data_IF_214890426364
#
_entry.id   IF_214890426364
#
_cell.length_a   1.000
_cell.length_b   1.000
_cell.length_c   1.000
_cell.angle_alpha   90.00
_cell.angle_beta   90.00
_cell.angle_gamma   90.00
#
_symmetry.space_group_name_H-M   'P 1'
#
loop_
_entity.id
_entity.type
_entity.pdbx_description
1 polymer ?
#
# COMPACT_ATOMS: atom_id res chain seq x y z
N UNK A 1 11.07 -47.31 -1.32
CA UNK A 1 9.36 -46.14 -0.91
C UNK A 1 10.21 -45.07 0.17
N UNK A 2 10.15 -44.11 -0.19
CA UNK A 2 10.51 -42.86 0.93
C UNK A 2 9.19 -42.16 1.22
N UNK A 3 8.66 -42.35 2.10
CA UNK A 3 7.28 -41.51 2.97
C UNK A 3 7.69 -39.74 3.16
N UNK A 4 7.08 -39.24 2.23
CA UNK A 4 7.44 -37.29 2.31
C UNK A 4 6.40 -37.07 3.77
N UNK A 5 7.27 -36.37 4.66
CA UNK A 5 6.26 -35.71 5.39
C UNK A 5 5.99 -34.54 4.93
N UNK A 6 4.97 -34.46 4.85
CA UNK A 6 3.86 -32.82 4.25
C UNK A 6 3.93 -31.97 6.05
N UNK A 7 4.70 -31.06 6.33
CA UNK A 7 5.26 -30.17 6.94
C UNK A 7 3.62 -28.88 6.96
N UNK A 8 2.86 -29.42 7.85
CA UNK A 8 1.74 -28.42 7.85
C UNK A 8 1.97 -26.94 9.01
N UNK A 9 1.87 -25.94 7.91
CA UNK A 9 2.09 -24.43 9.24
C UNK A 9 1.87 -24.38 10.30
N UNK A 10 2.06 -24.12 11.32
CA UNK A 10 1.79 -24.03 12.77
C UNK A 10 0.82 -23.33 12.86
N UNK A 11 -0.32 -23.57 13.61
CA UNK A 11 -1.83 -22.90 13.97
C UNK A 11 -0.78 -21.80 14.96
N UNK A 12 -1.04 -20.89 15.09
CA UNK A 12 -0.83 -19.85 16.45
C UNK A 12 -1.73 -19.27 16.79
N UNK A 13 -2.83 -19.13 17.75
CA UNK A 13 -3.58 -18.40 18.50
C UNK A 13 -2.51 -18.70 19.91
N UNK A 14 -2.03 -17.18 20.50
CA UNK A 14 -1.99 -17.12 21.48
C UNK A 14 -1.56 -15.27 22.05
N UNK A 15 -1.95 -14.53 22.89
CA UNK A 15 -1.87 -13.55 22.95
C UNK A 15 -0.33 -13.00 23.23
N UNK A 16 0.26 -12.34 22.48
CA UNK A 16 1.53 -11.48 22.73
C UNK A 16 1.01 -10.08 23.47
N UNK A 17 1.28 -9.63 24.69
CA UNK A 17 1.41 -8.30 24.85
C UNK A 17 2.55 -7.47 24.35
N UNK A 18 1.96 -6.66 23.20
CA UNK A 18 3.09 -5.88 22.85
C UNK A 18 3.40 -4.66 23.35
N UNK A 19 4.44 -4.33 23.33
CA UNK A 19 5.23 -2.69 23.81
C UNK A 19 4.30 -1.87 23.50
N UNK A 20 3.92 -0.67 23.99
CA UNK A 20 3.15 0.51 23.39
C UNK A 20 3.70 0.74 21.98
N UNK A 21 2.77 0.93 20.98
CA UNK A 21 2.84 1.70 19.58
C UNK A 21 3.14 3.01 20.25
N UNK A 22 3.62 3.94 19.32
CA UNK A 22 3.41 5.74 19.63
C UNK A 22 2.54 6.01 19.48
N UNK A 23 1.87 6.65 20.10
CA UNK A 23 0.09 6.89 20.74
C UNK A 23 -0.17 7.64 19.40
N UNK A 24 -1.59 7.18 18.59
CA UNK A 24 -1.92 7.67 17.85
C UNK A 24 -1.97 9.23 18.27
N UNK A 25 -1.81 9.86 17.07
CA UNK A 25 -1.89 11.62 17.23
C UNK A 25 -3.38 11.70 17.48
N UNK A 26 -3.52 13.12 18.00
CA UNK A 26 -5.06 13.07 18.27
C UNK A 26 -6.12 13.58 17.00
N UNK A 27 -5.92 13.34 15.70
CA UNK A 27 -6.46 13.80 14.84
C UNK A 27 -7.93 12.77 14.38
N UNK A 28 -7.54 11.81 14.37
CA UNK A 28 -8.17 10.41 14.14
C UNK A 28 -9.65 10.36 15.08
N UNK A 29 -9.63 11.16 16.33
CA UNK A 29 -10.27 10.61 17.27
C UNK A 29 -12.08 11.49 16.34
N UNK A 30 -11.76 12.15 15.25
CA UNK A 30 -13.50 12.78 14.54
C UNK A 30 -14.03 11.93 13.67
N UNK A 31 -13.38 10.23 13.29
CA UNK A 31 -13.74 9.81 11.84
C UNK A 31 -13.38 8.26 12.36
N UNK A 32 -14.83 7.70 13.35
CA UNK A 32 -14.60 6.77 13.86
C UNK A 32 -14.69 4.99 13.06
N UNK A 33 -14.77 5.32 11.68
CA UNK A 33 -14.91 4.17 10.54
C UNK A 33 -13.71 4.60 9.80
N UNK A 34 -12.74 3.27 9.28
CA UNK A 34 -11.92 3.07 8.51
C UNK A 34 -12.41 3.61 7.13
N UNK A 35 -13.68 3.53 6.88
CA UNK A 35 -14.00 4.15 5.58
C UNK A 35 -14.73 5.52 5.30
N UNK A 36 -14.62 6.29 6.08
CA UNK A 36 -14.54 7.39 6.44
C UNK A 36 -13.34 8.23 6.49
N UNK A 37 -12.27 7.97 6.10
CA UNK A 37 -10.94 8.61 5.73
C UNK A 37 -10.76 9.11 4.57
N UNK A 38 -11.48 8.33 3.62
CA UNK A 38 -11.52 8.44 2.61
C UNK A 38 -10.25 7.67 1.81
N UNK A 39 -9.52 6.88 2.70
CA UNK A 39 -8.37 5.79 2.03
C UNK A 39 -8.88 5.01 1.16
N UNK A 40 -8.74 4.03 0.40
CA UNK A 40 -8.71 2.80 -0.38
C UNK A 40 -8.73 1.60 0.17
N UNK A 41 -9.55 1.49 1.69
CA UNK A 41 -9.68 0.74 2.65
C UNK A 41 -10.24 -1.05 1.65
N UNK A 42 -11.08 -0.76 1.30
CA UNK A 42 -12.58 -1.50 0.17
C UNK A 42 -11.86 -1.82 -0.64
N UNK A 43 -10.83 -1.27 -1.40
CA UNK A 43 -9.72 -1.80 -3.03
C UNK A 43 -8.63 -1.88 -2.13
N UNK A 44 -7.84 -1.79 -1.09
CA UNK A 44 -6.95 -2.98 -0.08
C UNK A 44 -7.59 -4.05 0.18
N UNK A 45 -8.83 -4.16 0.39
CA UNK A 45 -9.13 -5.44 0.87
C UNK A 45 -9.80 -6.71 -0.31
N UNK A 46 -10.37 -6.11 -1.07
CA UNK A 46 -10.87 -6.41 -2.27
C UNK A 46 -9.79 -7.14 -3.76
N UNK A 47 -9.00 -5.75 -3.81
CA UNK A 47 -7.69 -5.92 -5.14
C UNK A 47 -6.39 -6.26 -4.49
N UNK A 48 -5.94 -6.46 -3.06
CA UNK A 48 -5.00 -6.90 -3.12
C UNK A 48 -4.74 -8.56 -3.00
N UNK A 49 -3.65 -8.76 -4.35
CA UNK A 49 -3.33 -10.31 -4.02
C UNK A 49 -2.89 -10.67 -2.99
N UNK A 50 -2.97 -11.46 -1.94
CA UNK A 50 -3.19 -11.77 -0.44
C UNK A 50 -3.37 -13.13 0.05
N UNK A 51 -3.25 -13.98 0.69
CA UNK A 51 -4.24 -15.58 1.19
C UNK A 51 -4.60 -15.17 2.20
N UNK A 52 -4.18 -13.76 3.06
CA UNK A 52 -4.77 -13.62 4.47
C UNK A 52 -6.14 -12.68 3.83
N UNK A 53 -6.22 -12.31 2.90
CA UNK A 53 -7.17 -10.67 2.64
C UNK A 53 -7.93 -11.75 1.77
N UNK A 54 -7.55 -12.72 1.10
CA UNK A 54 -8.46 -13.54 0.63
C UNK A 54 -9.50 -14.50 1.48
N UNK A 55 -8.62 -15.02 2.65
CA UNK A 55 -9.60 -15.66 3.64
C UNK A 55 -10.01 -14.68 4.97
N UNK A 56 -10.26 -13.10 4.62
CA UNK A 56 -10.65 -12.21 5.26
C UNK A 56 -12.27 -11.70 4.25
N UNK A 57 -12.09 -12.24 3.27
CA UNK A 57 -13.23 -11.85 2.35
C UNK A 57 -14.04 -12.92 2.35
N UNK A 58 -13.85 -14.12 3.14
CA UNK A 58 -14.44 -15.36 2.74
C UNK A 58 -15.00 -14.97 4.11
N UNK A 59 -14.45 -14.72 5.16
CA UNK A 59 -14.88 -14.29 6.83
C UNK A 59 -16.22 -13.73 6.71
N UNK A 60 -15.93 -12.18 5.59
CA UNK A 60 -16.74 -11.40 5.49
C UNK A 60 -17.86 -11.94 5.32
N UNK A 61 -18.07 -12.51 4.17
CA UNK A 61 -18.84 -13.11 3.35
C UNK A 61 -20.18 -13.74 4.46
N UNK A 62 -19.50 -14.83 5.29
CA UNK A 62 -20.46 -15.71 5.82
C UNK A 62 -20.39 -14.97 7.56
N UNK A 63 -19.56 -13.74 7.66
CA UNK A 63 -20.36 -13.25 9.17
C UNK A 63 -21.65 -12.38 9.13
N UNK A 64 -21.44 -12.15 7.48
CA UNK A 64 -22.90 -11.11 7.43
C UNK A 64 -23.79 -11.37 6.39
N UNK A 65 -23.79 -12.97 6.34
CA UNK A 65 -24.25 -13.67 5.26
C UNK A 65 -24.83 -12.89 3.78
N UNK A 66 -23.37 -12.72 3.31
CA UNK A 66 -23.59 -11.62 2.11
C UNK A 66 -24.07 -12.52 0.87
N UNK A 67 -24.60 -12.19 0.12
CA UNK A 67 -24.77 -13.07 -1.07
C UNK A 67 -23.80 -12.57 -1.98
N UNK A 68 -23.52 -13.47 -2.91
CA UNK A 68 -22.11 -13.31 -4.10
C UNK A 68 -21.84 -12.04 -4.78
N UNK A 69 -23.75 -11.70 -5.04
CA UNK A 69 -24.03 -10.45 -5.48
C UNK A 69 -23.48 -8.97 -5.11
N UNK A 70 -23.90 -9.11 -3.66
CA UNK A 70 -23.21 -8.25 -2.50
C UNK A 70 -21.54 -8.24 -2.49
N UNK A 71 -21.60 -9.28 -2.13
CA UNK A 71 -19.55 -9.18 -2.43
C UNK A 71 -19.08 -8.49 -3.62
N UNK A 72 -19.67 -9.06 -4.57
CA UNK A 72 -19.00 -8.31 -6.38
C UNK A 72 -19.64 -6.70 -6.26
N UNK A 73 -20.66 -6.44 -5.67
CA UNK A 73 -21.20 -4.60 -5.64
C UNK A 73 -20.05 -4.08 -4.35
N UNK A 74 -19.44 -4.88 -3.64
CA UNK A 74 -18.47 -4.49 -3.01
C UNK A 74 -17.33 -4.19 -3.24
N UNK A 75 -16.55 -5.64 -4.11
CA UNK A 75 -15.70 -5.25 -4.79
C UNK A 75 -15.45 -4.07 -6.11
N UNK A 76 -16.70 -4.16 -7.00
CA UNK A 76 -16.55 -2.81 -7.58
C UNK A 76 -16.68 -1.45 -6.92
N UNK A 77 -17.14 -1.18 -5.87
CA UNK A 77 -17.39 -0.09 -5.23
C UNK A 77 -15.89 0.36 -4.66
N UNK A 78 -15.32 -0.58 -4.37
CA UNK A 78 -13.52 -0.77 -4.36
C UNK A 78 -12.80 -0.10 -5.13
N UNK A 79 -13.17 -1.00 -6.06
CA UNK A 79 -12.42 -0.58 -7.66
C UNK A 79 -12.46 0.82 -8.40
N UNK A 80 -14.04 1.12 -7.81
CA UNK A 80 -14.56 2.74 -8.41
C UNK A 80 -13.89 3.90 -7.72
N UNK A 81 -13.60 3.62 -6.03
CA UNK A 81 -12.86 4.07 -5.50
C UNK A 81 -11.30 4.58 -6.15
N UNK A 82 -10.61 4.20 -5.86
CA UNK A 82 -8.97 3.81 -6.19
C UNK A 82 -9.25 4.48 -7.87
N UNK A 83 -9.83 3.90 -8.84
CA UNK A 83 -9.47 4.35 -10.03
C UNK A 83 -10.16 6.14 -10.05
N UNK A 84 -10.89 6.57 -9.07
CA UNK A 84 -11.87 8.06 -9.44
C UNK A 84 -10.59 8.41 -8.76
N UNK A 85 -10.04 7.80 -8.02
CA UNK A 85 -8.78 8.74 -6.98
C UNK A 85 -6.91 8.75 -7.63
N UNK A 86 -7.02 7.74 -8.38
CA UNK A 86 -5.66 7.62 -9.50
C UNK A 86 -5.62 8.41 -10.42
N UNK A 87 -7.24 8.76 -11.07
CA UNK A 87 -6.96 9.98 -11.91
C UNK A 87 -5.34 10.69 -12.30
N UNK A 88 -4.59 11.19 -13.31
CA UNK A 88 -3.28 12.19 -13.35
C UNK A 88 -3.83 13.39 -13.55
N UNK A 89 -4.71 13.85 -12.77
CA UNK A 89 -5.25 15.41 -11.82
C UNK A 89 -5.52 15.32 -10.58
N UNK A 90 -5.29 14.53 -10.14
CA UNK A 90 -5.53 14.15 -8.46
C UNK A 90 -4.29 13.97 -7.35
N UNK A 91 -3.53 13.52 -7.91
CA UNK A 91 -2.07 13.78 -7.28
C UNK A 91 -1.59 15.25 -6.99
N UNK A 92 -1.88 16.05 -6.42
CA UNK A 92 -1.34 17.71 -6.58
C UNK A 92 -0.17 17.56 -6.23
N UNK A 93 0.91 17.27 -7.83
CA UNK A 93 2.09 17.88 -8.36
C UNK A 93 1.40 19.52 -8.95
N UNK A 94 1.49 20.21 -7.65
CA UNK A 94 1.55 21.45 -7.91
C UNK A 94 0.06 22.52 -8.14
N UNK A 95 -1.08 21.70 -7.52
CA UNK A 95 -2.11 22.65 -7.59
C UNK A 95 -3.37 23.07 -6.38
N UNK A 96 -3.57 22.27 -5.60
CA UNK A 96 -4.27 22.51 -4.51
C UNK A 96 -4.29 21.38 -3.71
N UNK A 97 -4.00 21.25 -2.98
CA UNK A 97 -4.06 19.93 -2.11
C UNK A 97 -5.08 20.45 -0.65
N UNK A 98 -5.87 21.35 -0.93
CA UNK A 98 -6.98 21.32 -0.20
C UNK A 98 -8.38 20.75 -1.53
N UNK A 99 -8.24 21.42 -2.36
CA UNK A 99 -8.94 20.65 -3.64
C UNK A 99 -8.65 19.18 -3.44
N UNK A 100 -7.72 18.28 -3.58
CA UNK A 100 -7.41 17.25 -3.01
C UNK A 100 -8.25 16.47 -2.04
N UNK A 101 -7.91 17.44 -0.53
CA UNK A 101 -8.19 16.35 0.12
C UNK A 101 -9.72 16.62 0.08
N UNK A 102 -10.53 17.75 0.08
CA UNK A 102 -12.04 17.68 -0.05
C UNK A 102 -12.24 16.78 -0.93
N UNK A 103 -12.18 16.72 -2.30
CA UNK A 103 -12.31 15.29 -3.01
C UNK A 103 -12.30 13.78 -3.23
N UNK A 104 -11.55 13.99 -1.62
CA UNK A 104 -11.42 12.45 -1.12
C UNK A 104 -12.20 12.31 -0.02
N UNK A 105 -12.83 13.80 0.27
CA UNK A 105 -13.79 13.19 1.24
C UNK A 105 -14.85 13.53 0.47
N UNK A 106 -15.10 14.12 -0.58
CA UNK A 106 -16.26 13.58 -1.18
C UNK A 106 -16.47 12.36 -1.77
N UNK A 107 -15.55 11.71 -2.12
CA UNK A 107 -15.44 10.53 -2.89
C UNK A 107 -15.58 9.56 -1.57
N UNK A 108 -15.35 9.24 -0.44
CA UNK A 108 -15.52 8.61 0.82
C UNK A 108 -17.08 8.65 1.00
N UNK A 109 -17.59 10.22 1.65
CA UNK A 109 -19.38 9.69 1.24
C UNK A 109 -20.12 9.52 0.35
N UNK A 110 -19.66 9.52 -0.73
CA UNK A 110 -20.36 8.71 -2.41
C UNK A 110 -19.57 6.82 -1.92
N UNK A 111 -18.70 7.14 -1.69
CA UNK A 111 -18.64 5.19 -1.52
C UNK A 111 -19.21 4.84 -0.42
N UNK A 112 -19.47 5.68 0.68
CA UNK A 112 -19.95 5.05 1.95
C UNK A 112 -21.51 4.99 1.42
N UNK A 113 -21.93 5.68 0.64
CA UNK A 113 -23.68 5.73 0.18
C UNK A 113 -23.43 4.84 -0.91
N UNK A 114 -22.84 4.27 -1.70
CA UNK A 114 -23.01 2.86 -2.77
C UNK A 114 -23.02 1.55 -1.88
N UNK A 115 -21.87 1.82 -1.05
CA UNK A 115 -22.19 0.67 0.20
C UNK A 115 -23.07 -0.11 1.02
N UNK A 116 -23.75 1.46 1.12
CA UNK A 116 -24.96 1.26 1.61
C UNK A 116 -26.21 0.47 1.04
N UNK A 117 -26.29 1.14 -0.39
CA UNK A 117 -27.43 0.80 -1.29
C UNK A 117 -26.98 -0.89 -1.63
N UNK A 118 -25.75 -1.03 -1.72
CA UNK A 118 -25.27 -2.28 -1.96
C UNK A 118 -25.59 -3.62 -0.88
N UNK A 119 -25.22 -3.34 0.12
CA UNK A 119 -25.95 -4.33 1.30
C UNK A 119 -26.67 -3.69 2.17
N UNK A 120 -27.53 -2.71 2.09
CA UNK A 120 -28.89 -2.40 2.92
C UNK A 120 -28.91 -2.48 4.13
N UNK A 121 -29.45 -3.92 4.63
CA UNK A 121 -29.53 -3.86 6.00
C UNK A 121 -28.45 -4.62 6.32
N UNK A 122 -27.81 -4.98 5.69
CA UNK A 122 -26.18 -5.71 6.26
C UNK A 122 -25.49 -4.53 6.67
N UNK A 123 -26.05 -3.12 5.36
CA UNK A 123 -24.88 -1.96 6.08
C UNK A 123 -24.45 -1.42 7.50
N UNK A 124 -25.21 -1.97 8.59
CA UNK A 124 -24.40 -1.79 10.10
C UNK A 124 -23.62 -2.35 10.23
N UNK A 125 -24.22 -3.84 9.97
CA UNK A 125 -23.44 -4.96 10.79
C UNK A 125 -21.98 -4.88 9.63
N UNK A 126 -21.90 -4.51 8.84
CA UNK A 126 -20.31 -4.19 7.73
C UNK A 126 -19.67 -3.39 8.45
N UNK A 127 -19.95 -2.12 8.35
CA UNK A 127 -19.69 -1.02 9.02
C UNK A 127 -18.89 -1.34 10.63
N UNK A 128 -19.63 -2.13 11.04
CA UNK A 128 -18.48 -2.70 12.45
C UNK A 128 -17.78 -3.86 12.20
N UNK A 129 -18.05 -4.76 11.05
CA UNK A 129 -17.20 -5.44 10.94
C UNK A 129 -15.69 -4.96 10.07
N UNK A 130 -15.78 -4.34 9.07
CA UNK A 130 -14.68 -3.44 8.30
C UNK A 130 -13.80 -2.43 9.54
N UNK A 131 -14.23 -2.13 10.76
CA UNK A 131 -14.18 -1.28 11.45
C UNK A 131 -13.14 -2.23 12.42
N UNK A 132 -13.39 -3.38 12.72
CA UNK A 132 -12.56 -4.09 13.73
C UNK A 132 -11.70 -5.17 12.70
N UNK A 133 -12.14 -5.17 11.99
CA UNK A 133 -11.02 -6.12 10.61
C UNK A 133 -10.24 -5.20 10.35
N UNK A 134 -10.38 -4.13 10.13
CA UNK A 134 -9.21 -2.55 10.29
C UNK A 134 -8.16 -2.84 11.09
N UNK A 135 -8.31 -2.67 12.26
CA UNK A 135 -7.98 -3.13 13.51
C UNK A 135 -7.05 -4.28 13.80
N UNK A 136 -7.76 -5.21 13.46
CA UNK A 136 -6.79 -6.47 13.58
C UNK A 136 -5.79 -6.84 12.19
N UNK A 137 -6.14 -5.86 10.96
CA UNK A 137 -5.38 -5.59 9.86
C UNK A 137 -4.11 -5.14 9.88
N UNK A 138 -4.02 -3.64 10.86
CA UNK A 138 -3.13 -2.82 11.01
C UNK A 138 -2.36 -3.69 12.17
N UNK A 139 -3.04 -4.12 13.17
CA UNK A 139 -1.71 -4.88 14.11
C UNK A 139 -0.96 -6.36 13.14
N UNK A 140 -2.23 -6.74 12.55
CA UNK A 140 -0.87 -8.11 11.86
C UNK A 140 0.36 -7.36 10.76
N UNK A 141 -0.44 -6.07 9.82
CA UNK A 141 1.19 -5.53 8.79
C UNK A 141 1.92 -4.61 10.01
N UNK A 142 1.75 -4.08 10.79
CA UNK A 142 2.57 -3.64 12.25
C UNK A 142 3.40 -4.45 12.76
N UNK A 143 3.19 -5.73 13.02
CA UNK A 143 3.55 -6.56 13.69
C UNK A 143 5.05 -7.37 12.71
N UNK A 144 4.27 -7.77 11.32
CA UNK A 144 4.69 -8.14 10.37
C UNK A 144 6.64 -7.27 9.90
N UNK A 145 6.34 -6.06 9.77
CA UNK A 145 6.89 -5.12 9.50
C UNK A 145 8.29 -4.85 10.58
N UNK A 146 7.97 -5.01 12.09
CA UNK A 146 8.44 -4.92 13.21
C UNK A 146 9.67 -6.10 13.37
N UNK A 147 8.62 -7.59 12.88
CA UNK A 147 9.34 -8.33 13.07
C UNK A 147 10.63 -8.72 11.76
N UNK A 148 10.60 -7.99 10.70
CA UNK A 148 11.43 -7.39 9.85
C UNK A 148 12.58 -6.96 9.29
N UNK A 149 12.73 -5.84 10.68
CA UNK A 149 13.74 -4.88 10.25
C UNK A 149 14.52 -5.22 11.49
N UNK A 150 15.72 -4.76 10.82
CA UNK A 150 17.38 -4.84 11.63
C UNK A 150 17.77 -3.21 11.73
N UNK A 151 17.74 -2.56 12.48
CA UNK A 151 18.48 -1.15 12.81
C UNK A 151 20.04 -0.92 12.33
N UNK A 152 20.86 -1.71 12.12
CA UNK A 152 21.85 -1.78 11.82
C UNK A 152 22.85 -1.51 10.92
N UNK A 153 21.98 -1.91 9.42
CA UNK A 153 22.68 -1.99 8.30
C UNK A 153 21.52 -1.44 6.98
N UNK A 154 22.00 -0.59 6.20
CA UNK A 154 20.90 -0.63 4.92
C UNK A 154 20.04 -1.96 4.65
N UNK A 155 18.89 -1.38 4.45
CA UNK A 155 17.94 -1.86 3.83
C UNK A 155 18.31 -2.89 2.15
N UNK A 156 19.12 -4.52 2.02
CA UNK A 156 18.88 -4.84 0.94
C UNK A 156 17.79 -5.38 0.14
N UNK A 157 16.53 -5.54 1.11
CA UNK A 157 15.61 -6.84 0.74
C UNK A 157 14.73 -6.31 1.57
N UNK A 158 13.27 -6.20 1.65
CA UNK A 158 12.09 -5.93 2.15
C UNK A 158 10.88 -6.14 1.29
N UNK A 159 9.74 -6.26 2.14
CA UNK A 159 8.48 -6.79 1.71
C UNK A 159 7.48 -5.53 1.51
N UNK A 160 7.26 -5.37 0.82
CA UNK A 160 6.62 -3.68 0.35
C UNK A 160 5.13 -3.92 -0.67
N UNK A 161 4.14 -3.02 -0.05
CA UNK A 161 3.18 -2.94 -0.63
C UNK A 161 3.36 -2.73 -2.29
N UNK A 162 2.95 -3.07 -3.10
CA UNK A 162 3.10 -2.37 -4.48
C UNK A 162 1.90 -2.29 -5.12
N UNK A 163 1.23 -0.61 -5.62
CA UNK A 163 0.60 -0.57 -6.60
C UNK A 163 0.97 -0.71 -7.88
N UNK A 164 0.24 -0.02 -8.85
CA UNK A 164 0.77 0.02 -10.59
C UNK A 164 0.43 1.92 -11.26
N UNK A 165 1.44 1.84 -11.71
CA UNK A 165 0.76 2.90 -12.63
C UNK A 165 1.17 2.62 -14.59
N UNK A 166 0.43 3.75 -15.22
CA UNK A 166 0.41 3.22 -16.74
C UNK A 166 1.92 4.80 -16.61
N UNK A 167 2.87 4.05 -17.39
CA UNK A 167 4.06 4.67 -17.81
C UNK A 167 3.58 5.29 -19.14
N UNK A 168 4.93 6.86 -19.32
CA UNK A 168 4.74 7.53 -20.83
C UNK A 168 5.19 6.58 -21.52
N UNK A 169 6.18 5.68 -21.57
CA UNK A 169 6.29 5.16 -22.64
C UNK A 169 5.44 3.05 -22.94
N UNK A 170 4.68 3.26 -23.74
CA UNK A 170 3.46 2.35 -23.82
C UNK A 170 4.43 1.39 -23.57
N UNK A 171 3.92 0.14 -22.54
CA UNK A 171 4.33 -1.10 -22.20
C UNK A 171 6.01 -1.15 -21.77
N UNK A 172 6.82 -0.20 -21.59
CA UNK A 172 7.69 0.10 -20.56
C UNK A 172 7.35 -1.05 -19.48
N UNK A 173 8.11 -1.94 -19.41
CA UNK A 173 8.75 -2.73 -17.83
C UNK A 173 9.88 -1.39 -16.64
N UNK A 174 9.57 -0.92 -15.86
CA UNK A 174 9.58 -0.01 -14.89
C UNK A 174 8.97 0.17 -13.50
N UNK A 175 9.81 1.10 -12.87
CA UNK A 175 9.51 1.11 -11.36
C UNK A 175 9.15 2.40 -11.21
N UNK A 176 8.45 3.01 -10.14
CA UNK A 176 8.44 4.06 -9.29
C UNK A 176 9.10 4.12 -8.02
N UNK A 177 10.02 4.56 -7.49
CA UNK A 177 9.95 4.52 -5.98
C UNK A 177 10.27 6.19 -5.52
N UNK A 178 10.05 6.82 -4.32
CA UNK A 178 9.83 7.73 -3.31
C UNK A 178 11.24 8.00 -3.82
N UNK A 179 11.78 8.57 -4.47
CA UNK A 179 12.88 9.08 -4.86
C UNK A 179 13.28 9.46 -6.39
N UNK A 180 13.46 10.81 -6.10
CA UNK A 180 13.13 11.74 -7.74
C UNK A 180 14.52 11.94 -8.41
N UNK A 181 15.71 11.77 -7.23
CA UNK A 181 17.56 11.77 -7.46
C UNK A 181 17.50 9.96 -8.57
N UNK A 182 17.31 9.14 -8.36
CA UNK A 182 17.40 7.98 -9.01
C UNK A 182 16.63 8.51 -10.12
N UNK A 183 15.40 8.40 -10.36
CA UNK A 183 14.29 8.96 -11.74
C UNK A 183 15.50 9.66 -12.70
N UNK A 184 15.97 11.01 -11.97
CA UNK A 184 16.51 12.17 -12.49
C UNK A 184 18.01 11.68 -13.15
N UNK A 185 18.63 10.82 -12.27
CA UNK A 185 19.72 10.32 -12.83
C UNK A 185 19.71 9.00 -13.62
N UNK A 186 18.70 8.53 -13.70
CA UNK A 186 18.42 6.94 -15.09
C UNK A 186 17.64 7.94 -16.08
N UNK A 187 17.34 8.77 -16.46
CA UNK A 187 17.31 9.32 -17.24
C UNK A 187 18.15 10.60 -17.78
N UNK A 188 19.39 10.32 -17.32
CA UNK A 188 20.02 11.39 -17.55
C UNK A 188 20.26 12.79 -17.42
N UNK A 189 19.18 12.66 -16.57
CA UNK A 189 19.14 14.59 -15.84
C UNK A 189 20.23 14.92 -14.91
N UNK A 190 20.21 16.15 -14.08
CA UNK A 190 20.92 16.69 -12.69
C UNK A 190 20.49 16.00 -11.96
N UNK A 191 21.34 15.38 -11.11
CA UNK A 191 20.84 14.35 -9.97
C UNK A 191 22.82 14.24 -8.71
N UNK A 192 22.09 14.32 -8.14
CA UNK A 192 23.15 14.12 -6.91
C UNK A 192 23.96 12.55 -6.83
N UNK A 193 23.24 11.75 -7.36
CA UNK A 193 23.39 10.73 -7.50
C UNK A 193 24.52 9.84 -8.82
N UNK A 194 25.36 9.57 -8.45
CA UNK A 194 25.90 8.86 -9.89
C UNK A 194 26.56 7.52 -9.97
N UNK A 195 26.48 7.14 -11.38
CA UNK A 195 26.46 5.90 -12.24
C UNK A 195 25.49 4.92 -12.12
N UNK A 196 24.53 6.05 -13.13
CA UNK A 196 22.57 5.03 -13.18
C UNK A 196 23.60 3.58 -14.17
N UNK A 197 23.11 2.57 -14.33
CA UNK A 197 21.35 2.65 -13.73
C UNK A 197 20.93 1.88 -12.65
N UNK A 198 20.36 2.85 -11.91
CA UNK A 198 19.80 2.25 -10.78
C UNK A 198 18.47 1.27 -10.80
N UNK A 199 18.95 0.13 -10.48
CA UNK A 199 17.81 -1.01 -10.49
C UNK A 199 16.70 -1.65 -9.54
N UNK A 200 15.85 -2.48 -9.37
CA UNK A 200 16.18 -3.34 -8.10
C UNK A 200 15.38 -4.51 -8.51
N UNK A 201 15.44 -5.11 -8.22
CA UNK A 201 14.40 -6.91 -8.53
C UNK A 201 13.51 -6.57 -7.76
N UNK A 202 12.48 -7.16 -8.65
CA UNK A 202 11.08 -7.35 -7.55
C UNK A 202 10.63 -8.46 -8.16
N UNK A 203 9.95 -9.17 -6.72
CA UNK A 203 9.17 -10.42 -6.98
C UNK A 203 8.51 -10.94 -5.96
N UNK A 204 7.58 -11.41 -6.72
CA UNK A 204 6.35 -12.21 -5.94
C UNK A 204 6.28 -13.62 -5.60
N UNK A 205 4.97 -14.28 -5.27
CA UNK A 205 5.02 -15.88 -5.10
C UNK A 205 4.93 -16.46 -6.95
N UNK A 206 4.51 -15.62 -7.44
CA UNK A 206 5.04 -16.11 -9.35
C UNK A 206 5.95 -16.39 -10.18
N UNK A 207 6.78 -15.04 -9.73
CA UNK A 207 8.01 -14.67 -10.69
C UNK A 207 8.89 -13.62 -9.71
N UNK A 208 10.17 -13.28 -10.66
CA UNK A 208 11.02 -12.74 -10.22
C UNK A 208 11.17 -11.74 -11.48
N UNK A 209 11.45 -10.68 -11.20
CA UNK A 209 11.84 -9.59 -12.39
C UNK A 209 13.05 -9.04 -11.92
N UNK A 210 14.11 -8.86 -12.61
CA UNK A 210 15.39 -8.64 -11.84
C UNK A 210 15.88 -7.04 -12.96
N UNK A 211 17.25 -6.43 -12.42
CA UNK A 211 17.07 -5.48 -13.42
C UNK A 211 16.13 -4.31 -13.63
N UNK A 212 15.03 -3.97 -12.91
CA UNK A 212 13.91 -3.07 -13.74
C UNK A 212 14.83 -1.88 -13.05
N UNK A 213 14.59 -0.75 -13.77
CA UNK A 213 14.77 0.60 -13.91
C UNK A 213 13.64 1.44 -13.06
N UNK A 214 14.21 2.31 -12.01
CA UNK A 214 13.30 2.84 -11.70
C UNK A 214 13.36 4.14 -12.56
N UNK A 215 12.38 4.50 -13.26
CA UNK A 215 12.23 5.41 -14.08
C UNK A 215 11.08 6.60 -13.93
N UNK A 216 10.28 6.45 -12.84
CA UNK A 216 9.57 7.53 -12.21
C UNK A 216 9.72 7.59 -10.97
N UNK A 217 8.92 8.78 -10.06
CA UNK A 217 9.31 9.15 -8.59
C UNK A 217 7.69 8.96 -8.04
N UNK A 218 8.02 8.60 -6.57
CA UNK A 218 6.54 7.65 -6.12
C UNK A 218 7.10 6.55 -5.68
N UNK A 219 5.44 6.42 -4.97
CA UNK A 219 4.47 6.45 -4.91
C UNK A 219 4.27 7.76 -3.48
N UNK A 220 3.32 8.79 -3.95
CA UNK A 220 3.21 9.93 -2.96
C UNK A 220 4.25 10.60 -2.57
N UNK A 221 5.85 10.39 -2.10
CA UNK A 221 6.66 11.09 -1.69
C UNK A 221 7.91 10.87 -2.52
N UNK A 222 8.17 11.92 -2.71
CA UNK A 222 9.63 11.69 -3.72
C UNK A 222 10.96 12.25 -2.92
N UNK A 223 11.16 12.47 -1.62
CA UNK A 223 12.28 12.45 -1.16
C UNK A 223 12.05 11.17 -0.42
N UNK A 224 11.55 10.06 -0.29
CA UNK A 224 11.47 9.47 0.69
C UNK A 224 12.23 7.71 0.53
N UNK A 225 13.27 7.91 0.94
CA UNK A 225 14.38 6.90 0.01
C UNK A 225 14.74 6.11 1.58
N UNK A 226 13.38 5.38 1.87
CA UNK A 226 13.05 4.63 3.14
C UNK A 226 13.98 3.12 3.65
N UNK A 227 15.03 2.60 2.35
CA UNK A 227 15.91 2.36 2.14
C UNK A 227 17.15 2.21 2.74
N UNK A 228 17.06 3.76 2.55
CA UNK A 228 18.51 4.26 3.11
C UNK A 228 19.21 4.53 4.24
N UNK A 229 20.04 4.23 5.18
CA UNK A 229 20.73 4.85 6.64
C UNK A 229 20.53 6.03 6.24
N UNK A 230 20.91 7.02 5.47
CA UNK A 230 21.19 8.21 5.56
C UNK A 230 19.25 8.93 5.05
N UNK A 231 18.54 8.11 5.15
CA UNK A 231 17.00 8.89 4.51
C UNK A 231 17.26 10.35 4.66
N UNK A 232 16.33 11.00 3.68
CA UNK A 232 16.54 12.57 3.30
C UNK A 232 15.53 13.48 4.67
N UNK A 233 14.45 12.31 4.50
CA UNK A 233 13.32 13.15 5.48
C UNK A 233 12.96 11.80 6.21
N UNK A 234 11.93 12.18 7.22
CA UNK A 234 11.15 11.24 8.00
C UNK A 234 12.50 10.60 8.97
N UNK A 235 13.74 10.61 8.92
CA UNK A 235 14.94 10.14 9.92
C UNK A 235 14.76 10.65 11.55
N UNK A 236 14.83 9.47 11.62
CA UNK A 236 14.47 9.23 13.70
C UNK A 236 12.97 9.49 13.63
N UNK A 237 11.81 9.26 13.14
CA UNK A 237 10.62 9.42 13.08
C UNK A 237 9.60 8.26 12.73
N UNK A 238 10.33 7.70 11.93
CA UNK A 238 10.10 5.99 11.05
C UNK A 238 11.30 5.44 11.16
N UNK A 239 11.11 3.98 11.42
CA UNK A 239 11.87 2.89 11.32
C UNK A 239 12.28 3.05 9.69
N UNK A 240 13.87 2.60 9.69
CA UNK A 240 14.65 2.09 8.39
C UNK A 240 13.54 1.33 7.44
N UNK A 241 13.36 1.06 6.73
CA UNK A 241 12.49 0.36 5.94
C UNK A 241 11.15 0.52 5.45
N UNK A 242 10.80 1.40 6.53
CA UNK A 242 9.36 1.85 6.75
C UNK A 242 8.59 3.31 5.76
N UNK A 243 8.03 2.53 4.28
CA UNK A 243 7.87 3.60 3.59
C UNK A 243 6.77 4.49 4.27
N UNK A 244 7.15 6.47 4.05
CA UNK A 244 6.51 6.55 4.81
C UNK A 244 4.53 6.83 4.54
N UNK A 245 4.43 6.27 3.01
CA UNK A 245 2.93 6.03 2.73
C UNK A 245 2.37 5.03 3.48
N UNK A 246 3.09 3.92 4.07
CA UNK A 246 2.86 2.80 4.72
C UNK A 246 2.62 3.05 6.49
N UNK A 247 2.86 4.32 6.89
CA UNK A 247 2.75 4.49 8.06
C UNK A 247 1.69 5.67 8.33
N UNK A 248 1.64 6.45 7.15
CA UNK A 248 0.48 7.80 6.78
C UNK A 248 -1.37 6.35 6.95
N UNK A 249 -0.83 5.52 5.42
CA UNK A 249 -2.02 4.75 5.64
C UNK A 249 -2.50 3.97 7.03
N UNK A 250 -1.48 3.16 7.34
CA UNK A 250 -2.26 2.34 8.90
C UNK A 250 -2.27 3.11 9.61
N UNK A 251 -1.22 3.85 10.43
CA UNK A 251 -0.79 4.30 11.74
C UNK A 251 -0.96 6.08 11.74
N UNK A 252 -1.82 6.53 10.65
CA UNK A 252 -1.98 8.33 10.58
C UNK A 252 -0.91 8.97 11.08
N UNK A 253 0.08 8.23 10.57
CA UNK A 253 1.57 9.40 10.48
C UNK A 253 1.18 10.09 10.03
N UNK A 254 2.03 11.65 9.90
CA UNK A 254 2.07 12.83 9.35
C UNK A 254 0.75 13.60 8.96
N UNK A 255 -0.48 13.11 10.07
CA UNK A 255 -1.77 13.12 9.84
C UNK A 255 -2.47 12.65 8.62
N UNK A 256 -1.84 11.23 8.19
CA UNK A 256 -2.08 10.54 7.20
C UNK A 256 -1.44 11.13 5.89
N UNK A 257 -0.89 12.24 5.57
CA UNK A 257 -0.79 12.78 4.78
C UNK A 257 0.78 12.70 4.35
N UNK A 258 0.69 12.90 2.65
CA UNK A 258 2.31 12.55 2.29
C UNK A 258 3.18 14.00 2.43
N UNK A 259 4.46 14.01 1.97
CA UNK A 259 5.16 15.50 1.94
C UNK A 259 4.75 16.79 1.27
N UNK A 260 3.66 16.51 0.68
CA UNK A 260 2.71 17.33 -0.18
C UNK A 260 1.74 18.43 0.35
N UNK A 261 1.38 17.03 1.35
CA UNK A 261 0.28 17.23 2.43
C UNK A 261 -0.98 16.91 1.63
N UNK A 262 -0.72 15.82 0.75
CA UNK A 262 -2.19 15.12 -0.32
C UNK A 262 -2.05 13.69 1.06
N UNK A 263 -3.68 13.36 1.48
CA UNK A 263 -4.05 12.36 2.02
C UNK A 263 -3.62 11.20 1.48
N UNK A 264 -2.84 10.22 2.11
CA UNK A 264 -2.19 9.22 1.29
C UNK A 264 -3.75 8.38 1.63
N UNK A 265 -4.10 7.32 0.36
CA UNK A 265 -5.00 6.71 0.08
C UNK A 265 -4.15 5.22 -0.01
N UNK A 266 -3.04 4.94 0.05
CA UNK A 266 -3.06 3.66 0.23
C UNK A 266 -1.30 3.40 0.59
N UNK A 267 -1.29 2.43 1.09
CA UNK A 267 0.02 1.98 1.98
C UNK A 267 1.67 1.73 0.81
N UNK A 268 1.33 2.20 -0.76
CA UNK A 268 2.09 1.54 -1.18
C UNK A 268 3.70 2.55 -1.23
N UNK A 269 4.44 1.52 -0.93
CA UNK A 269 6.27 2.12 -1.13
C UNK A 269 6.86 2.02 -2.71
N UNK A 270 6.42 1.29 -3.71
CA UNK A 270 6.38 0.85 -4.65
C UNK A 270 5.37 0.59 -6.13
N UNK A 271 5.77 1.54 -7.07
CA UNK A 271 4.67 1.74 -8.23
C UNK A 271 5.48 0.73 -9.56
N UNK A 272 4.30 -0.42 -9.53
CA UNK A 272 5.22 -0.97 -10.89
C UNK A 272 4.47 -0.64 -11.83
N UNK A 273 5.25 -0.52 -13.10
CA UNK A 273 4.23 -0.10 -14.41
C UNK A 273 3.34 -1.37 -15.03
N UNK A 274 2.63 -1.25 -15.14
CA UNK A 274 1.45 -2.40 -15.81
C UNK A 274 2.01 -3.50 -16.68
N UNK A 275 3.04 -3.43 -17.28
CA UNK A 275 3.53 -4.34 -17.95
C UNK A 275 4.80 -5.21 -16.67
N UNK A 276 5.19 -4.53 -15.64
CA UNK A 276 5.94 -5.08 -14.88
C UNK A 276 5.17 -5.45 -13.86
N UNK A 277 4.15 -5.29 -13.30
CA UNK A 277 3.50 -6.01 -12.51
C UNK A 277 2.55 -6.90 -13.30
N UNK A 278 2.56 -7.07 -14.33
CA UNK A 278 1.72 -8.22 -15.11
C UNK A 278 2.89 -9.38 -15.12
N UNK A 279 4.10 -8.52 -15.46
CA UNK A 279 5.47 -10.16 -15.57
C UNK A 279 5.47 -10.85 -14.01
N UNK A 280 5.19 -10.07 -13.09
CA UNK A 280 5.37 -10.66 -11.89
C UNK A 280 3.96 -11.55 -10.55
N UNK A 281 3.04 -11.51 -12.19
CA UNK A 281 1.59 -11.52 -11.84
C UNK A 281 0.46 -11.23 -11.01
N UNK A 282 0.70 -9.88 -11.06
CA UNK A 282 -0.24 -9.22 -10.76
C UNK A 282 -1.48 -8.87 -11.70
N UNK A 283 -2.51 -9.13 -11.47
CA UNK A 283 -3.38 -8.77 -12.71
C UNK A 283 -3.72 -6.98 -13.07
N UNK A 284 -4.32 -6.80 -13.79
CA UNK A 284 -4.16 -5.79 -14.04
C UNK A 284 -5.57 -4.95 -12.75
N UNK A 285 -5.10 -3.58 -12.43
CA UNK A 285 -5.18 -3.42 -11.24
C UNK A 285 -5.55 -3.86 -9.76
N UNK A 286 -4.74 -5.01 -9.99
CA UNK A 286 -4.44 -5.49 -8.35
C UNK A 286 -3.03 -4.73 -7.71
N UNK A 287 -3.52 -4.75 -6.54
CA UNK A 287 -2.13 -4.15 -5.43
C UNK A 287 -1.61 -5.66 -5.09
N UNK A 288 -0.65 -5.77 -4.76
CA UNK A 288 0.34 -6.71 -3.96
C UNK A 288 1.33 -6.55 -2.86
N UNK A 289 1.88 -7.42 -1.48
CA UNK A 289 3.13 -7.57 -1.14
C UNK A 289 3.71 -8.31 -1.78
N UNK A 290 5.16 -7.18 -2.26
CA UNK A 290 5.78 -8.22 -3.19
C UNK A 290 7.60 -8.01 -2.14
N UNK A 291 8.62 -8.63 -2.63
CA UNK A 291 9.87 -8.20 -1.89
C UNK A 291 10.61 -7.80 -2.92
N UNK A 292 11.05 -6.41 -2.69
CA UNK A 292 12.01 -5.44 -3.58
C UNK A 292 13.24 -5.83 -2.67
N UNK A 293 14.36 -6.14 -3.32
CA UNK A 293 15.99 -5.80 -3.49
C UNK A 293 16.48 -4.52 -4.13
N UNK A 294 17.05 -4.16 -3.05
CA UNK A 294 17.61 -2.30 -3.55
C UNK A 294 18.88 -2.60 -3.85
N UNK A 295 19.74 -3.60 -4.11
CA UNK A 295 21.26 -3.48 -4.61
C UNK A 295 21.84 -3.35 -5.22
N UNK A 296 20.79 -1.84 -6.21
CA UNK A 296 21.93 -1.03 -7.55
C UNK A 296 21.01 0.46 -7.27
N UNK A 297 21.29 1.05 -6.10
CA UNK A 297 20.44 1.50 -5.47
C UNK A 297 22.21 2.56 -4.60
N UNK A 298 21.68 4.22 -4.87
CA UNK A 298 23.00 5.08 -4.31
C UNK A 298 23.10 4.70 -2.62
#
# INVERSE_FOLDING_TARGET
>A
MALSAVVSPPAFAEQINSPASPAAAPGESAKANPLDTGKNILYYLFWTKDAKLESDLANLQKSLDLSSKQMAELEAVGLSQFQATRSPGNSAKSGDVKAFNASVEAQAAKTNQEIQSALKDSYPGFRNWIKAWWQGERDYRNNAVESAMKPDAGITTHTIYATQYVPDTSGATEVALPDKYIKSANLGSSSPYKNPPYTVTVRSSAATLSNVRVEEAGPWNENDNYWDTARRTWNGRLTLGTPEAYAAFYDNFNNGKDEFGDTVLNPAGIDLSTAAARAIGLGANKSGWIVVTFSDLP
#
